data_IF_068151247011
#
_entry.id   IF_068151247011
#
_cell.length_a   1.000
_cell.length_b   1.000
_cell.length_c   1.000
_cell.angle_alpha   90.00
_cell.angle_beta   90.00
_cell.angle_gamma   90.00
#
_symmetry.space_group_name_H-M   'P 1'
#
loop_
_entity.id
_entity.type
_entity.pdbx_description
1 polymer ?
#
# COMPACT_ATOMS: atom_id res chain seq x y z
N UNK A 1 5.07 19.40 12.03
CA UNK A 1 5.55 17.81 12.59
C UNK A 1 4.82 16.80 11.65
N UNK A 2 5.05 16.57 10.68
CA UNK A 2 4.98 15.27 9.87
C UNK A 2 4.63 13.75 10.36
N UNK A 3 3.14 13.53 11.17
CA UNK A 3 3.76 12.05 11.47
C UNK A 3 3.94 11.15 10.71
N UNK A 4 5.01 10.24 10.71
CA UNK A 4 5.41 9.38 10.06
C UNK A 4 4.52 8.22 10.50
N UNK A 5 3.41 7.65 9.63
CA UNK A 5 2.89 6.37 9.91
C UNK A 5 3.36 5.23 10.22
N UNK A 6 3.62 4.65 10.75
CA UNK A 6 4.35 3.27 11.13
C UNK A 6 3.75 1.95 10.10
N UNK A 7 4.54 1.13 9.63
CA UNK A 7 4.31 0.51 8.67
C UNK A 7 2.85 -0.37 8.63
N UNK A 8 2.95 -0.97 10.10
CA UNK A 8 1.34 -1.64 10.70
C UNK A 8 -0.35 -0.60 9.93
N UNK A 9 0.28 0.79 9.98
CA UNK A 9 -0.86 1.66 9.61
C UNK A 9 -0.85 1.84 8.29
N UNK A 10 0.12 1.90 7.40
CA UNK A 10 -0.13 1.26 6.41
C UNK A 10 -0.37 0.28 5.96
N UNK A 11 -0.05 -0.82 6.25
CA UNK A 11 -0.82 -2.43 5.70
C UNK A 11 -2.04 -1.76 6.25
N UNK A 12 -2.57 -1.81 7.47
CA UNK A 12 -3.84 -1.69 7.90
C UNK A 12 -5.16 -0.95 7.03
N UNK A 13 -4.53 0.17 6.77
CA UNK A 13 -5.22 1.13 5.43
C UNK A 13 -5.22 0.73 4.01
N UNK A 14 -3.90 -0.01 3.49
CA UNK A 14 -3.92 -1.06 2.49
C UNK A 14 -4.68 -1.83 2.28
N UNK A 15 -4.97 -3.17 3.50
CA UNK A 15 -6.15 -4.09 3.36
C UNK A 15 -7.77 -3.66 3.32
N UNK A 16 -7.91 -2.26 3.91
CA UNK A 16 -9.19 -1.60 4.31
C UNK A 16 -9.38 -1.40 2.31
N UNK A 17 -8.59 -0.14 2.01
CA UNK A 17 -8.75 0.17 0.73
C UNK A 17 -8.76 -1.18 -0.75
N UNK A 18 -7.99 -2.12 -0.55
CA UNK A 18 -8.20 -3.56 -1.08
C UNK A 18 -9.90 -3.87 -1.16
N UNK A 19 -10.10 -4.24 0.27
CA UNK A 19 -11.47 -4.81 0.05
C UNK A 19 -12.54 -3.80 -0.29
N UNK A 20 -12.39 -2.44 0.12
CA UNK A 20 -13.40 -1.42 -0.65
C UNK A 20 -13.65 -1.69 -1.97
N UNK A 21 -12.51 -1.88 -3.10
CA UNK A 21 -12.24 -1.97 -4.35
C UNK A 21 -12.34 -3.88 -4.62
N UNK A 22 -12.69 -4.66 -3.76
CA UNK A 22 -13.10 -5.52 -4.24
C UNK A 22 -12.11 -6.87 -4.18
N UNK A 23 -11.13 -6.08 -4.14
CA UNK A 23 -10.01 -7.13 -3.79
C UNK A 23 -9.65 -8.01 -2.84
N UNK A 24 -9.19 -9.22 -2.71
CA UNK A 24 -8.82 -10.67 -1.60
C UNK A 24 -8.06 -9.43 -0.98
N UNK A 25 -7.71 -8.57 0.22
CA UNK A 25 -6.66 -8.40 0.78
C UNK A 25 -6.08 -9.57 1.75
N UNK A 26 -5.83 -10.46 1.99
CA UNK A 26 -5.54 -11.37 2.59
C UNK A 26 -3.84 -11.96 1.57
N UNK A 27 -4.24 -12.27 0.59
CA UNK A 27 -2.88 -12.33 -0.75
C UNK A 27 -1.73 -11.15 -1.05
N UNK A 28 -2.36 -9.85 -0.31
CA UNK A 28 -1.32 -8.77 -0.50
C UNK A 28 -0.27 -8.78 0.62
N UNK A 29 0.77 -8.60 0.45
CA UNK A 29 2.03 -8.14 1.35
C UNK A 29 2.82 -7.23 1.06
N UNK A 30 3.38 -5.90 2.16
CA UNK A 30 3.94 -5.20 1.71
C UNK A 30 5.75 -5.64 1.75
N UNK A 31 6.24 -5.81 0.21
CA UNK A 31 7.41 -5.94 -0.25
C UNK A 31 8.75 -5.11 0.10
N UNK A 32 8.04 -3.69 -0.03
CA UNK A 32 9.43 -2.89 -0.19
C UNK A 32 8.50 -1.68 0.59
N UNK A 33 9.70 -0.53 1.30
CA UNK A 33 9.61 0.68 1.82
C UNK A 33 10.53 1.79 0.99
N UNK A 34 10.34 2.74 0.13
CA UNK A 34 10.75 3.55 -0.81
C UNK A 34 10.79 4.68 -0.30
N UNK A 35 11.74 5.32 -0.58
CA UNK A 35 12.15 6.93 -0.83
C UNK A 35 11.80 7.70 0.67
N UNK A 36 12.56 7.37 1.59
CA UNK A 36 12.76 7.60 2.57
C UNK A 36 11.08 7.67 3.17
N UNK A 37 10.21 6.59 3.50
CA UNK A 37 8.84 5.65 3.81
C UNK A 37 7.56 6.84 3.21
N UNK A 38 8.31 7.28 1.85
CA UNK A 38 6.99 8.18 1.14
C UNK A 38 5.97 7.22 0.17
N UNK A 39 7.21 6.00 -0.17
CA UNK A 39 6.48 4.74 -1.02
C UNK A 39 6.64 3.71 -0.71
N UNK A 40 5.24 2.66 -0.50
CA UNK A 40 5.43 1.12 -0.52
C UNK A 40 4.73 0.57 -1.46
N UNK A 41 5.51 -0.60 -0.96
CA UNK A 41 5.14 -1.21 -2.58
C UNK A 41 4.80 -2.67 -1.53
N UNK A 42 3.80 -2.95 -2.62
CA UNK A 42 2.58 -4.00 -1.88
C UNK A 42 2.96 -5.34 -2.95
N UNK A 43 2.89 -6.71 -2.87
CA UNK A 43 2.68 -7.54 -3.83
C UNK A 43 1.38 -8.30 -3.55
N UNK A 44 0.38 -9.27 -4.58
CA UNK A 44 -0.24 -9.77 -4.25
C UNK A 44 0.79 -11.41 -4.59
N UNK A 45 0.71 -12.00 -3.41
CA UNK A 45 1.22 -13.22 -3.60
C UNK A 45 0.79 -14.65 -4.36
N UNK A 46 -0.61 -14.38 -4.41
CA UNK A 46 -1.29 -15.57 -5.32
C UNK A 46 -1.55 -14.99 -6.94
N UNK A 47 -1.81 -13.75 -7.57
CA UNK A 47 -1.40 -13.00 -8.50
C UNK A 47 -0.48 -12.02 -8.66
N UNK A 48 0.40 -12.26 -9.96
CA UNK A 48 1.62 -11.29 -10.45
C UNK A 48 0.98 -9.82 -10.13
N UNK A 49 0.51 -9.62 -9.63
CA UNK A 49 -0.04 -7.74 -9.53
C UNK A 49 0.40 -7.44 -8.05
N UNK A 50 0.44 -6.22 -8.41
CA UNK A 50 1.18 -4.94 -7.03
C UNK A 50 0.46 -3.75 -7.47
N UNK A 51 0.99 -2.99 -6.40
CA UNK A 51 0.43 -1.75 -6.12
C UNK A 51 1.82 -1.04 -5.26
N UNK A 52 1.20 0.31 -5.76
CA UNK A 52 2.25 1.28 -4.49
C UNK A 52 1.22 1.92 -3.52
N UNK A 53 1.59 2.30 -2.77
CA UNK A 53 0.78 3.12 -1.62
C UNK A 53 1.90 4.14 -1.98
N UNK A 54 1.28 5.53 -1.58
CA UNK A 54 1.84 6.70 -1.30
C UNK A 54 1.77 7.69 -0.40
N UNK A 55 2.25 8.30 0.66
CA UNK A 55 2.32 9.05 1.83
C UNK A 55 2.23 10.93 0.99
N UNK A 56 1.36 11.17 1.40
CA UNK A 56 1.26 12.65 0.61
C UNK A 56 2.01 13.75 1.46
N UNK A 57 2.60 15.25 1.30
CA UNK A 57 2.88 15.78 1.65
C UNK A 57 1.86 16.54 2.80
N UNK A 58 0.56 16.41 2.32
CA UNK A 58 -0.60 16.80 3.60
C UNK A 58 -0.95 15.57 4.88
N UNK A 59 -0.48 14.60 4.27
CA UNK A 59 -0.56 13.79 5.57
C UNK A 59 -1.82 12.35 4.89
N UNK A 60 -2.02 12.70 3.46
CA UNK A 60 -3.33 11.49 3.17
C UNK A 60 -2.26 10.43 2.36
N UNK A 61 -2.59 9.10 2.08
CA UNK A 61 -2.39 8.19 1.58
C UNK A 61 -3.35 7.77 -0.12
N UNK A 62 -2.53 7.42 -0.73
CA UNK A 62 -2.71 7.22 -2.16
C UNK A 62 -2.41 6.22 -2.35
N UNK A 63 -3.68 5.15 -3.14
CA UNK A 63 -3.16 4.05 -3.52
C UNK A 63 -2.55 4.12 -5.17
N UNK A 64 -1.94 3.66 -5.47
CA UNK A 64 -1.36 3.85 -7.02
C UNK A 64 -2.65 3.03 -7.86
N UNK A 65 -2.01 2.84 -9.08
CA UNK A 65 -2.55 1.88 -10.09
C UNK A 65 -2.25 0.26 -9.47
N UNK A 66 -3.19 -0.75 -9.78
CA UNK A 66 -2.57 -2.44 -9.83
C UNK A 66 -2.20 -2.26 -11.22
N UNK A 67 -0.76 -3.02 -11.19
CA UNK A 67 -0.10 -3.18 -12.74
C UNK A 67 0.12 -4.43 -11.87
N UNK A 68 0.48 -5.58 -12.96
CA UNK A 68 0.40 -7.40 -13.00
C UNK A 68 0.06 -7.98 -14.51
N UNK A 69 0.34 -9.10 -14.34
CA UNK A 69 0.31 -10.01 -15.86
C UNK A 69 -0.41 -11.17 -14.59
#
# INVERSE_FOLDING_TARGET
MTQHLTDQEIVDWTTRKLQLHGHNPQHWALIGVLLHREVYLFRNAHKREQITVYHKPNGDLFMGNLWGE
#
